data_IF_224230339417
#
_entry.id   IF_224230339417
#
_cell.length_a   1.000
_cell.length_b   1.000
_cell.length_c   1.000
_cell.angle_alpha   90.00
_cell.angle_beta   90.00
_cell.angle_gamma   90.00
#
_symmetry.space_group_name_H-M   'P 1'
#
loop_
_entity.id
_entity.type
_entity.pdbx_description
1 polymer ?
#
# COMPACT_ATOMS: atom_id res chain seq x y z
N UNK A 1 -10.82 1.47 6.70
CA UNK A 1 -10.47 1.78 7.08
C UNK A 1 -10.84 3.71 7.61
N UNK A 2 -10.92 4.47 6.55
CA UNK A 2 -11.49 5.42 6.80
C UNK A 2 -12.92 5.49 6.80
N UNK A 3 -13.49 4.55 7.07
CA UNK A 3 -15.14 3.93 6.89
C UNK A 3 -15.13 3.70 8.65
N UNK A 4 -15.76 4.56 9.43
CA UNK A 4 -16.10 4.35 11.04
C UNK A 4 -17.66 3.98 11.06
N UNK A 5 -18.10 2.48 11.26
CA UNK A 5 -19.25 1.71 11.33
C UNK A 5 -20.14 2.60 11.94
N UNK A 6 -20.93 3.35 12.57
CA UNK A 6 -22.01 3.37 13.35
C UNK A 6 -23.25 2.14 13.12
N UNK A 7 -23.48 1.62 14.51
CA UNK A 7 -24.64 0.87 14.70
C UNK A 7 -25.85 1.54 14.69
N UNK A 8 -25.83 2.97 14.35
CA UNK A 8 -27.20 3.43 14.83
C UNK A 8 -27.97 3.41 13.23
N UNK A 9 -29.47 3.00 13.58
CA UNK A 9 -30.16 2.84 12.37
C UNK A 9 -30.32 4.00 11.66
N UNK A 10 -30.69 5.48 12.60
CA UNK A 10 -30.83 6.33 12.41
C UNK A 10 -29.55 7.59 11.60
N UNK A 11 -28.89 6.68 11.60
CA UNK A 11 -27.05 7.45 11.55
C UNK A 11 -27.19 7.38 9.73
N UNK A 12 -27.63 6.22 9.02
CA UNK A 12 -28.16 6.28 7.91
C UNK A 12 -29.10 7.47 6.89
N UNK A 13 -30.02 7.24 7.95
CA UNK A 13 -31.07 8.19 7.38
C UNK A 13 -30.69 9.93 7.67
N UNK A 14 -29.90 10.19 8.63
CA UNK A 14 -29.31 11.32 8.91
C UNK A 14 -28.53 11.66 8.01
N UNK A 15 -27.47 10.65 7.59
CA UNK A 15 -26.61 10.30 6.20
C UNK A 15 -27.06 10.97 4.93
N UNK A 16 -28.12 10.83 5.19
CA UNK A 16 -29.00 11.19 3.30
C UNK A 16 -28.96 12.50 3.26
N UNK A 17 -29.52 13.20 4.67
CA UNK A 17 -29.59 14.32 4.62
C UNK A 17 -28.80 15.06 4.92
N UNK A 18 -27.74 15.10 5.15
CA UNK A 18 -26.05 16.11 4.96
C UNK A 18 -25.68 15.86 3.52
N UNK A 19 -26.20 14.66 3.06
CA UNK A 19 -25.17 14.90 1.35
C UNK A 19 -25.64 16.15 0.57
N UNK A 20 -26.81 16.86 0.98
CA UNK A 20 -26.90 18.21 0.12
C UNK A 20 -25.89 19.24 0.72
N UNK A 21 -25.08 19.24 1.52
CA UNK A 21 -23.97 20.46 1.65
C UNK A 21 -23.03 19.79 0.99
N UNK A 22 -22.59 18.55 1.17
CA UNK A 22 -21.48 18.19 0.03
C UNK A 22 -21.51 16.93 0.02
N UNK A 23 -20.59 16.50 -0.62
CA UNK A 23 -20.42 14.83 -1.07
C UNK A 23 -19.01 14.60 -1.71
N UNK A 24 -18.60 13.36 -2.27
CA UNK A 24 -17.68 12.78 -2.94
C UNK A 24 -17.75 13.80 -4.10
N UNK A 25 -18.04 14.26 -5.02
CA UNK A 25 -17.67 14.45 -6.02
C UNK A 25 -17.95 16.08 -5.90
N UNK A 26 -18.08 16.96 -5.08
CA UNK A 26 -18.01 18.63 -4.98
C UNK A 26 -16.99 18.66 -3.59
N UNK A 27 -16.89 18.24 -2.70
CA UNK A 27 -16.14 18.13 -1.29
C UNK A 27 -14.55 18.91 -1.75
N UNK A 28 -14.02 18.36 -2.77
CA UNK A 28 -12.72 19.23 -3.16
C UNK A 28 -12.90 20.60 -3.15
N UNK A 29 -13.95 21.03 -4.02
CA UNK A 29 -14.71 22.51 -4.71
C UNK A 29 -15.05 23.26 -3.11
N UNK A 30 -15.51 22.70 -1.61
CA UNK A 30 -16.30 22.80 -0.72
C UNK A 30 -14.66 23.81 0.05
N UNK A 31 -15.33 24.98 0.50
CA UNK A 31 -14.36 25.43 1.65
C UNK A 31 -14.14 24.79 3.01
N UNK A 32 -13.27 25.30 3.52
CA UNK A 32 -12.77 24.51 5.05
C UNK A 32 -14.24 25.32 6.03
N UNK A 33 -14.28 26.83 5.60
CA UNK A 33 -15.24 27.49 6.13
C UNK A 33 -16.61 27.20 5.59
N UNK A 34 -17.02 26.70 4.58
CA UNK A 34 -17.99 26.61 4.51
C UNK A 34 -18.46 25.13 5.19
N UNK A 35 -17.64 24.32 5.15
CA UNK A 35 -17.74 23.10 5.94
C UNK A 35 -18.36 23.51 7.79
N UNK A 36 -17.88 24.70 8.22
CA UNK A 36 -17.45 24.84 9.57
C UNK A 36 -19.17 25.68 9.64
N UNK A 37 -19.43 25.92 8.90
CA UNK A 37 -20.56 26.37 8.37
C UNK A 37 -21.91 25.81 9.03
N UNK A 38 -21.56 24.65 8.35
CA UNK A 38 -22.47 23.53 7.77
C UNK A 38 -22.53 22.42 9.58
N UNK A 39 -21.37 22.52 9.76
CA UNK A 39 -21.55 21.80 11.38
C UNK A 39 -21.46 22.93 12.10
N UNK A 40 -22.01 24.20 12.13
CA UNK A 40 -22.47 24.68 13.39
C UNK A 40 -24.00 24.83 13.44
N UNK A 41 -24.53 24.41 12.16
CA UNK A 41 -26.15 24.69 11.75
C UNK A 41 -26.59 23.29 12.46
N UNK A 42 -26.13 22.42 12.25
CA UNK A 42 -26.68 20.45 12.39
C UNK A 42 -26.49 20.37 13.88
N UNK A 43 -27.38 20.05 14.78
CA UNK A 43 -27.71 19.78 15.74
C UNK A 43 -26.83 18.64 16.34
N UNK A 44 -26.90 17.57 15.51
CA UNK A 44 -26.10 16.30 15.89
C UNK A 44 -24.70 15.98 15.12
N UNK A 45 -23.65 16.81 16.45
CA UNK A 45 -22.08 17.12 15.75
C UNK A 45 -21.24 15.63 15.65
N UNK A 46 -22.06 14.08 16.24
CA UNK A 46 -21.16 13.03 16.40
C UNK A 46 -21.61 12.40 14.98
N UNK A 47 -23.12 12.37 14.79
CA UNK A 47 -23.23 12.00 13.55
C UNK A 47 -22.87 12.83 12.49
N UNK A 48 -22.63 14.02 12.37
CA UNK A 48 -22.17 14.97 11.14
C UNK A 48 -20.43 14.87 11.46
N UNK A 49 -19.92 14.12 12.11
CA UNK A 49 -18.49 13.82 12.43
C UNK A 49 -18.22 12.33 11.66
N UNK A 50 -19.23 11.95 11.78
CA UNK A 50 -18.97 9.89 11.17
C UNK A 50 -19.43 10.68 9.78
N UNK A 51 -20.43 11.46 9.40
CA UNK A 51 -20.79 11.75 7.82
C UNK A 51 -19.44 12.52 7.01
N UNK A 52 -18.78 12.75 8.10
CA UNK A 52 -17.51 13.21 7.65
C UNK A 52 -16.05 12.71 6.82
N UNK A 53 -16.19 11.57 8.18
CA UNK A 53 -15.38 10.64 7.77
C UNK A 53 -16.00 9.12 6.99
N UNK A 54 -17.13 9.45 6.67
CA UNK A 54 -17.58 8.42 5.33
C UNK A 54 -17.52 8.98 4.05
N UNK A 55 -18.04 10.69 4.53
CA UNK A 55 -17.76 11.22 2.43
C UNK A 55 -15.85 11.24 2.17
N UNK A 56 -14.95 11.01 3.11
CA UNK A 56 -13.74 10.87 3.19
C UNK A 56 -13.33 10.20 2.15
N UNK A 57 -14.06 8.52 3.03
CA UNK A 57 -13.23 7.19 2.60
C UNK A 57 -14.17 7.01 1.04
N UNK A 58 -15.59 7.55 0.40
CA UNK A 58 -15.74 7.57 -0.75
C UNK A 58 -14.76 8.26 -1.40
N UNK A 59 -14.50 9.35 -1.39
CA UNK A 59 -13.55 10.34 -1.82
C UNK A 59 -12.73 9.41 -2.34
N UNK A 60 -11.91 9.05 -1.40
CA UNK A 60 -10.88 8.31 -1.64
C UNK A 60 -11.13 6.94 -2.61
N UNK A 61 -11.91 6.35 -2.34
CA UNK A 61 -12.48 4.71 -3.20
C UNK A 61 -12.87 5.46 -4.86
N UNK A 62 -13.22 6.93 -4.54
CA UNK A 62 -13.28 7.20 -6.75
C UNK A 62 -12.23 7.57 -6.61
N UNK A 63 -11.18 8.58 -6.00
CA UNK A 63 -9.92 9.81 -6.55
C UNK A 63 -9.19 8.40 -6.13
N UNK A 64 -9.10 7.17 -5.70
CA UNK A 64 -7.47 6.61 -5.25
C UNK A 64 -6.98 6.87 -6.87
N UNK A 65 -5.35 7.31 -6.44
CA UNK A 65 -4.46 6.85 -7.31
C UNK A 65 -2.79 7.41 -6.42
N UNK A 66 -2.18 6.33 -6.60
CA UNK A 66 -0.68 6.54 -6.15
C UNK A 66 0.09 7.61 -6.53
N UNK A 67 -0.14 8.62 -6.03
CA UNK A 67 0.61 9.94 -6.44
C UNK A 67 0.44 11.10 -5.52
N UNK A 68 1.64 11.79 -5.71
CA UNK A 68 1.66 13.34 -4.64
C UNK A 68 0.09 13.87 -4.51
N UNK A 69 -0.16 14.08 -5.91
CA UNK A 69 -1.28 15.20 -5.90
C UNK A 69 -2.33 14.27 -5.17
N UNK A 70 -2.92 13.07 -5.00
CA UNK A 70 -3.45 12.39 -4.73
C UNK A 70 -3.51 12.59 -2.72
N UNK A 71 -1.99 12.06 -2.48
CA UNK A 71 -1.53 12.56 -1.16
C UNK A 71 -1.79 13.75 -0.56
N UNK A 72 -1.23 15.07 -1.07
CA UNK A 72 -1.60 16.09 -1.18
C UNK A 72 -3.11 16.73 -1.00
N UNK A 73 -4.17 15.79 -2.18
CA UNK A 73 -5.69 16.45 -1.53
C UNK A 73 -6.09 15.43 -0.92
N UNK A 74 -5.44 14.74 -0.42
CA UNK A 74 -6.12 13.77 0.46
C UNK A 74 -5.85 14.57 1.82
N UNK A 75 -4.82 15.13 2.48
CA UNK A 75 -4.01 15.75 3.44
C UNK A 75 -4.91 17.32 3.80
N UNK A 76 -5.37 17.79 2.59
CA UNK A 76 -6.22 19.11 2.41
C UNK A 76 -7.56 18.74 2.79
N UNK A 77 -8.18 17.33 2.11
CA UNK A 77 -9.58 16.96 3.00
C UNK A 77 -9.30 16.54 4.26
N UNK A 78 -8.48 16.00 4.72
CA UNK A 78 -8.23 15.85 6.23
C UNK A 78 -8.66 16.94 6.94
N UNK A 79 -7.72 18.12 6.83
CA UNK A 79 -7.60 18.98 7.41
C UNK A 79 -8.93 20.15 7.05
N UNK A 80 -9.59 19.82 6.24
CA UNK A 80 -10.56 20.67 5.79
C UNK A 80 -11.84 20.09 6.45
N UNK A 81 -12.01 18.94 6.88
CA UNK A 81 -13.27 18.25 7.23
C UNK A 81 -12.59 18.45 8.77
N UNK A 82 -11.66 19.02 9.86
CA UNK A 82 -11.28 18.56 10.42
C UNK A 82 -11.15 17.22 11.10
N UNK A 83 -10.86 16.52 10.45
CA UNK A 83 -11.15 14.70 11.13
C UNK A 83 -9.37 14.19 11.94
N UNK A 84 -9.79 13.50 13.09
CA UNK A 84 -8.69 13.09 14.07
C UNK A 84 -8.31 11.76 13.19
N UNK A 85 -7.06 11.20 12.58
CA UNK A 85 -6.57 10.45 12.07
C UNK A 85 -6.63 9.19 13.44
N UNK A 86 -6.50 8.32 13.16
CA UNK A 86 -5.83 6.83 14.51
C UNK A 86 -4.54 6.36 13.72
N UNK A 87 -4.12 5.33 14.66
CA UNK A 87 -2.66 5.12 14.01
C UNK A 87 -2.88 4.04 12.89
N UNK A 88 -3.86 3.36 12.46
CA UNK A 88 -4.05 2.76 11.10
C UNK A 88 -4.23 4.18 9.96
N UNK A 89 -4.82 4.56 10.01
CA UNK A 89 -5.25 5.64 9.13
C UNK A 89 -3.87 7.04 8.89
N UNK A 90 -3.20 7.43 10.12
CA UNK A 90 -2.37 7.83 9.94
C UNK A 90 -0.31 7.13 9.24
N UNK A 91 -0.90 5.64 9.26
CA UNK A 91 -0.29 4.45 8.81
C UNK A 91 -0.35 4.70 7.40
N UNK A 92 -1.16 4.44 6.83
CA UNK A 92 -1.52 4.59 5.34
C UNK A 92 -1.15 6.05 4.65
N UNK A 93 -1.06 7.22 5.13
CA UNK A 93 -0.74 7.81 4.53
C UNK A 93 0.68 7.80 4.59
N UNK A 94 1.48 7.59 5.53
CA UNK A 94 2.97 7.51 5.50
C UNK A 94 3.05 6.28 4.62
N UNK A 95 2.47 5.35 4.81
CA UNK A 95 2.85 4.47 3.61
C UNK A 95 2.92 4.89 2.05
N UNK A 96 1.79 5.49 2.08
CA UNK A 96 1.24 6.15 0.56
C UNK A 96 2.65 6.90 0.31
N UNK A 97 3.04 8.21 1.11
CA UNK A 97 3.91 8.77 0.84
C UNK A 97 5.13 8.21 0.48
N UNK A 98 5.75 7.08 1.69
CA UNK A 98 6.44 6.15 1.21
C UNK A 98 7.07 5.48 0.10
N UNK A 99 5.84 5.14 -0.35
CA UNK A 99 5.57 4.33 -1.85
C UNK A 99 5.84 5.28 -3.25
N UNK A 100 5.38 6.47 -3.01
CA UNK A 100 5.59 7.24 -3.89
C UNK A 100 7.38 8.38 -3.73
N UNK A 101 7.40 8.47 -2.60
CA UNK A 101 8.86 9.08 -2.53
C UNK A 101 9.84 7.84 -3.41
N UNK A 102 9.49 6.65 -3.05
CA UNK A 102 10.96 5.57 -3.50
C UNK A 102 10.28 5.13 -4.33
N UNK A 103 9.34 5.62 -5.46
CA UNK A 103 9.17 5.75 -6.64
C UNK A 103 9.94 6.51 -7.99
N UNK A 104 10.33 7.33 -7.35
CA UNK A 104 11.15 8.47 -8.41
C UNK A 104 12.82 8.64 -7.41
N UNK A 105 12.75 8.76 -6.28
CA UNK A 105 14.18 9.34 -5.80
C UNK A 105 15.34 8.18 -6.28
N UNK A 106 16.19 8.78 -6.11
CA UNK A 106 17.60 7.97 -6.42
C UNK A 106 17.69 6.72 -5.43
N UNK A 107 18.09 5.72 -5.87
CA UNK A 107 18.37 4.38 -5.22
C UNK A 107 19.29 4.63 -3.84
N UNK A 108 18.94 4.89 -2.33
CA UNK A 108 20.40 5.09 -1.50
C UNK A 108 20.74 3.43 -2.06
N UNK A 109 22.38 3.75 -1.51
CA UNK A 109 23.40 2.93 -1.16
C UNK A 109 23.22 2.18 0.07
N UNK A 110 22.91 0.74 0.43
CA UNK A 110 23.51 0.20 1.58
C UNK A 110 24.46 -0.44 1.82
N UNK A 111 25.36 -0.01 2.99
CA UNK A 111 26.47 -1.06 3.28
C UNK A 111 26.23 -2.30 3.42
N UNK A 112 27.08 -3.23 3.06
CA UNK A 112 27.01 -4.72 2.97
C UNK A 112 28.58 -5.65 3.43
N UNK A 113 28.28 -6.89 4.17
CA UNK A 113 29.45 -7.83 4.77
C UNK A 113 29.72 -8.04 3.84
N UNK A 114 29.48 -8.74 2.49
CA UNK A 114 29.60 -9.49 1.94
C UNK A 114 30.03 -9.11 0.53
N UNK A 115 30.91 -9.55 -0.68
CA UNK A 115 31.53 -9.55 -1.84
C UNK A 115 29.93 -8.69 -2.74
N UNK A 116 30.47 -7.36 -3.14
CA UNK A 116 30.02 -7.27 -4.47
C UNK A 116 30.61 -6.91 -5.92
N UNK A 117 29.90 -7.11 -7.18
CA UNK A 117 30.55 -6.32 -8.08
C UNK A 117 31.24 -5.19 -7.99
N UNK A 118 32.31 -4.52 -8.70
CA UNK A 118 32.73 -3.10 -8.64
C UNK A 118 31.54 -2.44 -9.41
N UNK A 119 30.21 -2.54 -9.55
CA UNK A 119 29.55 -1.52 -9.87
C UNK A 119 28.08 -1.97 -9.31
N UNK A 120 27.52 -2.99 -8.78
CA UNK A 120 26.70 -2.90 -7.90
C UNK A 120 26.71 -2.28 -6.23
N UNK A 121 25.08 -2.41 -6.14
CA UNK A 121 24.78 -1.86 -5.19
C UNK A 121 23.19 -2.20 -4.74
N UNK A 122 23.50 -2.27 -3.60
CA UNK A 122 22.40 -2.66 -2.70
C UNK A 122 21.13 -1.41 -2.36
N UNK A 123 20.01 -1.77 -2.62
CA UNK A 123 19.04 -0.52 -2.83
C UNK A 123 18.06 -0.55 -1.74
N UNK A 124 17.82 -2.26 -1.68
CA UNK A 124 16.60 -2.62 -0.35
C UNK A 124 17.09 -3.31 0.49
N UNK A 125 16.41 -3.29 1.87
CA UNK A 125 17.00 -5.03 2.16
C UNK A 125 15.56 -4.70 2.85
N UNK A 126 14.74 -5.59 3.24
CA UNK A 126 13.89 -6.59 3.80
C UNK A 126 14.68 -7.65 4.97
N UNK A 127 14.59 -7.30 6.10
CA UNK A 127 14.83 -9.00 7.23
C UNK A 127 13.95 -9.72 7.27
N UNK A 128 13.94 -10.41 7.99
CA UNK A 128 13.13 -11.47 8.77
C UNK A 128 12.05 -11.92 7.40
N UNK A 129 12.69 -12.13 6.34
CA UNK A 129 11.31 -12.29 5.34
C UNK A 129 11.23 -14.00 4.79
N UNK A 130 9.99 -14.65 4.91
CA UNK A 130 9.82 -16.34 4.61
C UNK A 130 9.78 -15.81 3.07
N UNK A 131 10.52 -16.76 2.46
CA UNK A 131 10.75 -17.35 1.28
C UNK A 131 10.12 -18.45 0.76
N UNK A 132 9.16 -19.02 -0.33
CA UNK A 132 8.80 -20.19 -0.57
C UNK A 132 8.75 -20.37 -1.85
N UNK A 133 8.38 -21.61 -2.29
CA UNK A 133 8.62 -22.29 -3.70
C UNK A 133 6.96 -21.51 -4.02
N UNK A 134 6.63 -21.23 -4.51
CA UNK A 134 5.09 -21.00 -4.94
C UNK A 134 4.91 -21.24 -6.72
N UNK A 135 4.27 -22.41 -6.24
CA UNK A 135 3.65 -23.13 -7.50
C UNK A 135 1.94 -23.34 -7.37
N UNK A 136 1.41 -22.15 -7.71
CA UNK A 136 -0.39 -22.49 -7.95
C UNK A 136 -1.11 -23.28 -8.74
N UNK A 137 -0.03 -23.76 -9.77
CA UNK A 137 -0.65 -24.52 -10.73
C UNK A 137 -0.90 -26.50 -10.27
N UNK A 138 -0.36 -26.46 -8.97
CA UNK A 138 -0.18 -27.83 -8.20
C UNK A 138 -1.70 -27.87 -7.87
N UNK A 139 -2.18 -28.77 -7.75
CA UNK A 139 -3.68 -29.24 -6.89
C UNK A 139 -3.41 -29.34 -5.12
N UNK A 140 -2.04 -30.22 -5.48
CA UNK A 140 -1.85 -29.71 -3.81
C UNK A 140 -0.68 -28.37 -3.83
N UNK A 141 -1.45 -27.42 -2.97
CA UNK A 141 -1.27 -25.81 -2.69
C UNK A 141 -0.17 -25.85 -1.71
N UNK A 142 0.76 -26.58 -1.98
CA UNK A 142 2.64 -26.99 -1.04
C UNK A 142 2.95 -25.59 -1.43
N UNK A 143 2.62 -24.13 -0.77
CA UNK A 143 3.53 -23.31 -0.38
C UNK A 143 5.14 -23.83 0.23
N UNK A 144 5.51 -24.40 -0.58
CA UNK A 144 7.13 -25.21 0.57
C UNK A 144 8.10 -23.60 0.74
N UNK A 145 7.66 -23.89 1.85
CA UNK A 145 8.82 -22.74 2.63
C UNK A 145 10.25 -23.15 2.47
N UNK A 146 10.93 -22.11 1.66
CA UNK A 146 12.93 -22.36 1.60
C UNK A 146 13.56 -22.43 2.91
N UNK A 147 13.10 -21.03 3.90
CA UNK A 147 13.35 -20.60 4.73
C UNK A 147 13.18 -19.03 5.06
N UNK A 148 13.78 -18.74 6.07
CA UNK A 148 13.40 -16.90 6.43
C UNK A 148 14.94 -16.64 6.57
N UNK A 149 15.19 -15.76 5.63
CA UNK A 149 16.45 -14.76 5.15
C UNK A 149 16.31 -13.17 5.46
N UNK A 150 17.44 -12.61 5.31
CA UNK A 150 17.57 -11.15 5.09
C UNK A 150 17.76 -11.21 4.02
N UNK A 151 16.68 -10.21 3.11
CA UNK A 151 16.73 -10.10 1.56
C UNK A 151 17.57 -8.96 1.41
N UNK A 152 18.72 -8.64 0.25
CA UNK A 152 19.03 -7.81 0.00
C UNK A 152 18.99 -8.18 -1.62
N UNK A 153 18.66 -6.29 -1.87
CA UNK A 153 18.52 -6.41 -3.48
C UNK A 153 19.21 -5.16 -4.48
N UNK A 154 19.88 -6.03 -5.10
CA UNK A 154 20.89 -4.80 -5.68
C UNK A 154 20.16 -4.18 -7.53
N UNK A 155 20.57 -4.02 -7.78
CA UNK A 155 20.72 -3.26 -9.57
C UNK A 155 20.90 -4.30 -10.20
N UNK A 156 21.58 -5.90 -10.09
CA UNK A 156 22.07 -6.79 -10.47
C UNK A 156 21.70 -8.34 -9.84
N UNK A 157 21.07 -8.47 -9.10
CA UNK A 157 21.07 -9.54 -7.76
C UNK A 157 20.03 -9.08 -6.70
N UNK A 158 19.38 -10.16 -6.02
CA UNK A 158 18.65 -10.48 -4.63
C UNK A 158 18.81 -11.63 -4.12
N UNK A 159 19.67 -11.23 -3.03
CA UNK A 159 20.62 -11.76 -2.32
C UNK A 159 19.70 -12.45 -0.83
N UNK A 160 19.94 -13.25 -0.94
CA UNK A 160 19.23 -14.27 0.40
C UNK A 160 20.36 -14.77 1.56
N UNK A 161 20.23 -14.01 2.76
CA UNK A 161 21.63 -14.29 3.63
C UNK A 161 20.75 -14.61 4.73
N UNK A 162 21.58 -15.12 6.15
CA UNK A 162 21.36 -15.16 7.33
C UNK A 162 21.42 -14.03 8.11
N UNK A 163 21.16 -13.69 9.44
CA UNK A 163 21.70 -12.81 10.30
C UNK A 163 22.94 -12.78 10.35
N UNK A 164 24.12 -12.83 10.10
CA UNK A 164 25.56 -12.64 10.03
C UNK A 164 25.73 -12.14 8.44
N UNK A 165 24.68 -11.86 7.79
CA UNK A 165 24.84 -11.50 6.27
C UNK A 165 25.73 -12.45 5.27
N UNK A 166 25.94 -13.95 5.82
CA UNK A 166 26.17 -14.83 5.17
C UNK A 166 25.26 -15.26 3.77
N UNK A 167 25.67 -15.08 2.61
CA UNK A 167 25.14 -15.59 1.70
C UNK A 167 24.35 -17.01 1.55
N UNK A 168 23.39 -17.28 1.56
CA UNK A 168 22.75 -18.64 1.00
C UNK A 168 22.59 -18.88 -0.15
N UNK A 169 21.66 -17.92 -1.16
CA UNK A 169 21.08 -18.03 -2.04
C UNK A 169 21.40 -16.53 -3.16
N UNK A 170 21.67 -16.47 -4.25
CA UNK A 170 21.20 -15.77 -5.11
C UNK A 170 20.81 -15.88 -6.00
N UNK A 171 19.98 -14.68 -6.33
CA UNK A 171 18.82 -14.72 -7.77
C UNK A 171 19.19 -14.36 -8.48
N UNK A 172 19.60 -13.76 -9.57
CA UNK A 172 19.81 -12.83 -10.41
C UNK A 172 18.46 -12.47 -11.25
N UNK A 173 18.64 -10.86 -11.18
CA UNK A 173 17.78 -10.17 -11.85
C UNK A 173 17.93 -10.47 -13.32
N UNK A 174 18.63 -10.52 -13.75
CA UNK A 174 18.40 -11.38 -15.55
C UNK A 174 18.21 -12.91 -15.75
N UNK A 175 17.08 -13.36 -14.90
CA UNK A 175 16.26 -14.56 -14.71
C UNK A 175 15.23 -14.16 -14.28
N UNK A 176 15.05 -13.17 -13.80
CA UNK A 176 13.34 -12.84 -13.27
C UNK A 176 13.10 -12.24 -15.16
N UNK A 177 11.55 -12.94 -15.16
CA UNK A 177 10.77 -12.85 -16.30
C UNK A 177 10.12 -12.08 -15.80
N UNK A 178 9.28 -11.97 -14.43
CA UNK A 178 8.18 -11.60 -14.39
C UNK A 178 7.89 -11.16 -12.64
N UNK A 179 7.31 -10.56 -12.02
CA UNK A 179 7.02 -9.73 -10.60
C UNK A 179 5.65 -9.62 -10.66
N UNK A 180 4.59 -9.62 -9.67
CA UNK A 180 3.18 -9.16 -9.20
C UNK A 180 3.34 -9.50 -7.42
N UNK A 181 2.42 -8.49 -7.10
CA UNK A 181 2.00 -8.42 -5.83
C UNK A 181 0.89 -9.92 -5.59
N UNK A 182 1.11 -10.67 -4.32
CA UNK A 182 -0.29 -11.47 -3.83
C UNK A 182 -0.62 -10.89 -3.00
N UNK A 183 -1.99 -11.10 -2.31
CA UNK A 183 -2.37 -10.83 -0.75
C UNK A 183 -1.32 -11.16 -0.02
N UNK A 184 -0.59 -11.99 0.19
CA UNK A 184 0.29 -12.52 1.63
C UNK A 184 1.79 -12.57 0.89
N UNK A 185 2.24 -11.72 0.12
CA UNK A 185 3.54 -11.43 -0.43
C UNK A 185 4.11 -10.93 -2.22
N UNK A 186 5.11 -10.95 -2.61
CA UNK A 186 5.63 -10.21 -3.87
C UNK A 186 6.04 -11.82 -4.74
N UNK A 187 5.46 -11.92 -5.58
CA UNK A 187 5.88 -13.12 -5.97
C UNK A 187 6.83 -12.82 -7.48
N UNK A 188 8.03 -13.53 -7.46
CA UNK A 188 9.02 -13.23 -8.56
C UNK A 188 9.13 -14.99 -9.08
N UNK A 189 8.97 -14.51 -10.18
CA UNK A 189 9.39 -15.48 -11.54
C UNK A 189 10.18 -15.33 -12.02
N UNK A 190 11.02 -16.41 -12.03
CA UNK A 190 12.71 -16.79 -13.02
C UNK A 190 12.29 -17.79 -13.71
N UNK A 191 13.53 -17.72 -14.58
CA UNK A 191 13.52 -19.29 -15.71
C UNK A 191 13.22 -20.38 -15.44
N UNK A 192 13.53 -20.38 -13.96
CA UNK A 192 13.51 -21.80 -13.31
C UNK A 192 12.14 -22.11 -12.42
N UNK A 193 12.05 -20.76 -11.27
CA UNK A 193 11.01 -21.31 -10.74
C UNK A 193 10.24 -19.89 -10.42
N UNK A 194 9.01 -20.50 -9.47
CA UNK A 194 8.49 -18.88 -9.07
C UNK A 194 8.98 -18.90 -7.45
N UNK A 195 8.84 -17.48 -6.93
CA UNK A 195 9.40 -17.12 -5.49
C UNK A 195 8.16 -16.51 -5.23
N UNK A 196 7.99 -17.13 -3.99
CA UNK A 196 7.23 -16.40 -3.19
C UNK A 196 7.39 -15.09 -1.70
N UNK A 197 7.89 -13.61 -1.80
CA UNK A 197 9.04 -13.13 -0.67
C UNK A 197 7.85 -12.58 -0.09
N UNK A 198 7.31 -13.18 1.25
CA UNK A 198 6.53 -12.96 2.23
C UNK A 198 6.78 -11.72 3.29
N UNK A 199 7.66 -10.69 2.68
CA UNK A 199 8.09 -9.70 3.62
C UNK A 199 7.19 -8.37 4.28
N UNK A 200 7.43 -8.01 5.24
CA UNK A 200 6.87 -7.34 6.06
C UNK A 200 6.22 -5.80 5.10
N UNK A 201 6.66 -5.21 4.43
CA UNK A 201 6.57 -4.21 3.66
C UNK A 201 6.49 -4.24 1.70
N UNK A 202 5.61 -5.20 1.65
CA UNK A 202 5.08 -5.87 0.15
C UNK A 202 5.22 -5.11 -1.11
N UNK A 203 4.51 -3.93 -0.74
CA UNK A 203 4.55 -2.93 -1.98
C UNK A 203 5.59 -2.49 -1.96
N UNK A 204 6.50 -1.71 -1.22
CA UNK A 204 7.71 -1.14 -1.65
C UNK A 204 8.95 -2.13 -1.70
N UNK A 205 8.40 -3.50 -1.27
CA UNK A 205 9.54 -4.31 -1.96
C UNK A 205 9.26 -4.61 -3.58
N UNK A 206 8.18 -4.34 -4.22
CA UNK A 206 7.76 -4.21 -5.50
C UNK A 206 8.17 -3.43 -5.99
N UNK A 207 7.52 -2.54 -5.63
CA UNK A 207 8.00 -0.49 -5.98
C UNK A 207 9.47 -0.79 -6.39
N UNK A 208 10.44 -0.87 -5.69
CA UNK A 208 11.67 -1.14 -5.61
C UNK A 208 12.28 -2.10 -6.65
N UNK A 209 11.56 -3.77 -6.53
CA UNK A 209 12.26 -4.29 -7.79
C UNK A 209 11.96 -4.01 -9.42
N UNK A 210 10.63 -3.43 -9.19
CA UNK A 210 10.01 -2.59 -10.39
C UNK A 210 11.47 -1.85 -10.93
N UNK A 211 11.73 -0.82 -10.17
CA UNK A 211 12.89 0.09 -10.51
C UNK A 211 14.89 -0.74 -10.50
N UNK A 212 15.13 -1.50 -9.83
CA UNK A 212 16.52 -2.33 -9.83
C UNK A 212 15.86 -3.17 -11.18
N UNK A 213 14.36 -3.83 -12.00
CA UNK A 213 14.34 -4.30 -13.25
C UNK A 213 13.37 -4.18 -13.66
N UNK A 214 13.29 -2.86 -14.42
CA UNK A 214 11.99 -2.23 -15.12
C UNK A 214 11.46 -3.03 -15.86
N UNK A 215 12.04 -4.05 -16.96
CA UNK A 215 10.84 -5.02 -17.85
C UNK A 215 10.14 -6.19 -16.99
N UNK A 216 9.82 -5.65 -15.44
CA UNK A 216 9.27 -6.84 -14.73
C UNK A 216 7.79 -6.32 -13.54
N UNK A 217 6.75 -6.50 -14.91
CA UNK A 217 5.48 -6.51 -14.69
C UNK A 217 5.05 -4.95 -14.80
N UNK A 218 4.01 -4.61 -14.63
CA UNK A 218 3.08 -3.34 -15.22
C UNK A 218 3.10 -2.52 -13.83
N UNK A 219 3.84 -1.30 -14.00
CA UNK A 219 3.87 -0.31 -12.62
C UNK A 219 2.72 -0.43 -11.45
N UNK A 220 3.04 0.07 -10.24
CA UNK A 220 2.48 -0.45 -9.26
C UNK A 220 0.98 0.85 -9.52
N UNK A 221 1.02 1.91 -10.21
CA UNK A 221 0.15 2.88 -10.38
C UNK A 221 -1.02 1.98 -11.20
N UNK A 222 -0.29 1.16 -12.11
CA UNK A 222 -1.84 0.49 -13.25
C UNK A 222 -1.91 -0.82 -12.57
N UNK A 223 -2.08 -0.63 -11.39
CA UNK A 223 -2.65 -2.33 -10.51
C UNK A 223 -4.26 -1.67 -9.99
N UNK A 224 -4.71 -2.63 -11.22
CA UNK A 224 -6.31 -2.14 -10.33
C UNK A 224 -6.75 -2.65 -9.16
N UNK A 225 -7.27 -1.85 -8.38
CA UNK A 225 -8.24 -2.27 -6.78
C UNK A 225 -6.58 -2.34 -5.88
N UNK A 226 -5.56 -1.31 -5.83
CA UNK A 226 -4.27 -0.78 -5.21
C UNK A 226 -4.95 -0.64 -3.95
N UNK A 227 -6.01 0.14 -3.51
CA UNK A 227 -6.35 0.29 -2.55
C UNK A 227 -7.00 -1.07 -1.51
N UNK A 228 -7.23 -2.05 -1.75
CA UNK A 228 -7.80 -2.90 -1.42
C UNK A 228 -6.65 -3.77 -0.40
N UNK A 229 -5.22 -3.48 -1.00
CA UNK A 229 -3.75 -3.79 -0.10
C UNK A 229 -3.73 -3.31 1.26
N UNK A 230 -4.45 -1.77 1.38
CA UNK A 230 -4.38 -1.17 2.11
C UNK A 230 -6.08 -1.42 3.25
N UNK A 231 -7.48 -1.43 2.82
CA UNK A 231 -8.55 -1.26 3.16
C UNK A 231 -9.18 -2.75 2.56
N UNK A 232 -7.73 -4.01 3.17
CA UNK A 232 -9.01 -5.10 3.07
C UNK A 232 -10.65 -5.86 3.73
N UNK A 233 -10.37 -5.30 4.96
CA UNK A 233 -11.35 -5.14 5.97
C UNK A 233 -12.83 -4.68 5.52
N UNK A 234 -12.43 -3.41 5.04
CA UNK A 234 -13.33 -2.41 5.00
C UNK A 234 -14.26 -2.53 3.49
N UNK A 235 -13.54 -3.38 2.78
CA UNK A 235 -14.17 -4.23 1.39
C UNK A 235 -14.93 -5.26 1.58
N UNK A 236 -14.35 -6.19 2.67
CA UNK A 236 -15.31 -7.28 3.11
C UNK A 236 -16.50 -6.95 3.31
N UNK A 237 -16.79 -5.79 4.67
CA UNK A 237 -17.75 -5.15 5.35
C UNK A 237 -18.78 -4.31 4.14
N UNK A 238 -17.96 -3.38 2.93
CA UNK A 238 -18.58 -2.88 1.80
C UNK A 238 -19.71 -3.69 1.15
N UNK A 239 -19.19 -5.01 1.38
CA UNK A 239 -19.98 -5.70 0.65
C UNK A 239 -21.38 -6.68 1.13
N UNK A 240 -21.68 -6.07 2.47
CA UNK A 240 -22.57 -6.74 3.44
C UNK A 240 -23.16 -5.86 3.99
N UNK A 241 -22.56 -4.66 3.39
CA UNK A 241 -23.77 -3.36 3.80
C UNK A 241 -24.42 -2.54 2.41
#
# INVERSE_FOLDING_TARGET
MFLRINGDINYYLKRSSFIKYFDENNLSKKSKWYIRKIERKVNDKNTFTYFKYWILWRWININFKLSENFIIKLNKNIIKLNLNLNSKEERFIRDLEELVFNSWRPLKQLPVKFELEKREKINLIQTNVNVHKYNPEKEENKINLIGKFDCYFSNQNMYLTDNNQKVKKVIKNEDVTEAYIETFGVVVVTKKQKYLFRAKNRLLTYVLLQRMVPRVGPSLEKKDKLYNYFDFWNKLISKIS
#
